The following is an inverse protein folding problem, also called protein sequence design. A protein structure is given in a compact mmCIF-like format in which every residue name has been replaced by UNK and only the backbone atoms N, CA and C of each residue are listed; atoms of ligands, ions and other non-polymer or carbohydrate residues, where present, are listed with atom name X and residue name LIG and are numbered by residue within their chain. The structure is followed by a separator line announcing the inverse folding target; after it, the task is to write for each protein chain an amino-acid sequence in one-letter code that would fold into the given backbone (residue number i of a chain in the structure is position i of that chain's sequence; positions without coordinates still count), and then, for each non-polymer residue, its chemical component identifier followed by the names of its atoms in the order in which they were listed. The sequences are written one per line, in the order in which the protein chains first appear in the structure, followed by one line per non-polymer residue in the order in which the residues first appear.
data_IF_931549593780
#
_entry.id   IF_931549593780
#
_cell.length_a   1.000
_cell.length_b   1.000
_cell.length_c   1.000
_cell.angle_alpha   90.00
_cell.angle_beta   90.00
_cell.angle_gamma   90.00
#
_symmetry.space_group_name_H-M   'P 1'
#
loop_
_entity.id
_entity.type
_entity.pdbx_description
1 polymer ?
#
# COMPACT_ATOMS: atom_id res chain seq x y z
N UNK A 1 -31.81 8.99 18.60
CA UNK A 1 -30.96 10.25 17.50
C UNK A 1 -29.56 9.93 17.66
N UNK A 2 -28.50 9.68 17.39
CA UNK A 2 -27.19 9.95 17.51
C UNK A 2 -26.64 10.72 17.03
N UNK A 3 -25.55 11.40 18.30
CA UNK A 3 -24.87 12.66 18.08
C UNK A 3 -23.65 12.13 17.38
N UNK A 4 -23.38 13.82 16.52
CA UNK A 4 -23.11 13.50 15.61
C UNK A 4 -21.30 14.04 15.61
N UNK A 5 -20.77 13.96 16.81
CA UNK A 5 -19.51 13.65 17.55
C UNK A 5 -19.11 12.87 18.20
N UNK A 6 -19.98 12.06 18.25
CA UNK A 6 -19.11 10.45 19.00
C UNK A 6 -18.55 9.78 16.92
N UNK A 7 -17.30 9.89 17.14
CA UNK A 7 -16.55 9.60 16.29
C UNK A 7 -16.70 7.54 16.25
N UNK A 8 -16.41 7.31 15.17
CA UNK A 8 -16.85 6.01 15.74
C UNK A 8 -16.03 5.40 16.61
N UNK A 9 -16.66 4.27 17.39
CA UNK A 9 -15.98 3.96 18.49
C UNK A 9 -14.39 3.23 17.88
N UNK A 10 -13.35 2.97 18.99
CA UNK A 10 -12.51 2.22 18.31
C UNK A 10 -12.36 0.56 17.94
N UNK A 11 -11.12 0.81 16.95
CA UNK A 11 -11.34 -0.65 16.71
C UNK A 11 -11.28 -1.69 17.60
N UNK A 12 -12.31 -3.22 17.80
CA UNK A 12 -11.87 -4.24 17.95
C UNK A 12 -10.41 -5.14 17.68
N UNK A 13 -9.89 -5.21 18.55
CA UNK A 13 -8.55 -6.01 17.95
C UNK A 13 -7.97 -6.91 17.60
N UNK A 14 -9.90 -7.68 18.64
CA UNK A 14 -9.89 -9.01 18.41
C UNK A 14 -11.17 -9.19 18.15
N UNK A 15 -11.82 -8.72 17.05
CA UNK A 15 -12.83 -9.01 16.37
C UNK A 15 -12.42 -10.19 15.17
N UNK A 16 -11.41 -10.29 14.88
CA UNK A 16 -10.62 -11.00 13.43
C UNK A 16 -9.99 -11.85 13.82
N UNK A 17 -8.54 -11.87 13.02
CA UNK A 17 -7.31 -12.44 13.55
C UNK A 17 -6.32 -12.19 14.10
N UNK A 18 -6.62 -12.09 15.53
CA UNK A 18 -5.09 -11.15 16.68
C UNK A 18 -3.93 -12.22 16.49
N UNK A 19 -4.09 -13.08 16.74
CA UNK A 19 -2.99 -13.99 16.36
C UNK A 19 -2.05 -14.15 14.70
N UNK A 20 -2.68 -14.17 13.86
CA UNK A 20 -2.48 -13.94 12.17
C UNK A 20 -1.55 -12.29 12.61
N UNK A 21 -2.08 -11.48 13.58
CA UNK A 21 -1.38 -10.08 13.08
C UNK A 21 -0.61 -10.47 14.16
N UNK A 22 -0.02 -10.89 15.32
CA UNK A 22 1.42 -11.49 15.80
C UNK A 22 2.30 -12.02 15.11
N UNK A 23 1.65 -12.68 14.17
CA UNK A 23 2.83 -13.33 13.28
C UNK A 23 2.69 -12.92 11.91
N UNK A 24 2.40 -11.80 11.50
CA UNK A 24 2.68 -11.19 10.50
C UNK A 24 3.90 -9.59 11.04
N UNK A 25 3.79 -9.26 12.53
CA UNK A 25 4.94 -8.71 13.31
C UNK A 25 5.63 -8.97 13.43
N UNK A 26 5.92 -10.43 13.87
CA UNK A 26 7.20 -11.51 14.20
C UNK A 26 8.36 -11.53 12.84
N UNK A 27 7.61 -11.79 12.09
CA UNK A 27 7.94 -12.06 10.82
C UNK A 27 8.27 -10.97 9.69
N UNK A 28 7.42 -9.60 10.23
CA UNK A 28 7.80 -8.44 9.09
C UNK A 28 8.98 -8.17 8.06
N UNK A 29 10.38 -8.55 8.92
CA UNK A 29 11.72 -8.35 8.14
C UNK A 29 11.63 -9.15 6.96
N UNK A 30 11.45 -10.35 7.29
CA UNK A 30 11.42 -11.59 6.42
C UNK A 30 10.30 -11.35 5.31
N UNK A 31 9.01 -11.52 5.67
CA UNK A 31 8.02 -11.56 4.45
C UNK A 31 8.19 -9.61 4.29
N UNK A 32 8.48 -8.53 4.48
CA UNK A 32 8.94 -7.61 3.55
C UNK A 32 9.81 -7.81 2.47
N UNK A 33 11.11 -8.32 3.23
CA UNK A 33 12.00 -8.52 2.06
C UNK A 33 11.73 -9.42 0.88
N UNK A 34 10.89 -10.50 1.22
CA UNK A 34 10.10 -11.38 0.33
C UNK A 34 9.30 -10.74 -0.83
N UNK A 35 8.45 -9.49 -0.18
CA UNK A 35 7.54 -8.85 -1.05
C UNK A 35 8.38 -8.07 -1.62
N UNK A 36 9.04 -7.19 -1.45
CA UNK A 36 10.26 -6.33 -1.95
C UNK A 36 10.68 -7.22 -3.31
N UNK A 37 11.41 -8.08 -3.21
CA UNK A 37 11.87 -9.44 -4.38
C UNK A 37 10.45 -9.73 -5.05
N UNK A 38 9.29 -10.28 -4.65
CA UNK A 38 8.41 -10.03 -5.82
C UNK A 38 7.89 -9.00 -6.47
N UNK A 39 7.82 -7.84 -6.30
CA UNK A 39 7.73 -6.63 -6.68
C UNK A 39 9.02 -6.57 -7.51
N UNK A 40 9.70 -6.48 -7.45
CA UNK A 40 10.93 -6.53 -8.46
C UNK A 40 10.81 -7.37 -9.67
N UNK A 41 10.38 -8.62 -8.87
CA UNK A 41 10.35 -9.60 -9.99
C UNK A 41 8.86 -9.57 -11.11
N UNK A 42 8.23 -8.84 -10.77
CA UNK A 42 6.78 -8.31 -11.30
C UNK A 42 6.55 -7.11 -12.54
N UNK A 43 8.13 -6.30 -11.62
CA UNK A 43 8.22 -5.02 -12.50
C UNK A 43 9.86 -4.38 -12.09
N UNK A 44 10.76 -5.43 -13.03
CA UNK A 44 11.98 -5.35 -13.10
C UNK A 44 13.01 -3.62 -12.88
N UNK A 45 12.02 -2.88 -13.76
CA UNK A 45 12.05 -1.65 -13.60
C UNK A 45 12.52 -0.44 -12.33
N UNK A 46 12.01 -1.39 -11.09
CA UNK A 46 11.65 -1.22 -9.77
C UNK A 46 13.42 -0.90 -9.31
N UNK A 47 14.08 -2.14 -9.57
CA UNK A 47 15.39 -2.03 -9.10
C UNK A 47 16.04 -0.96 -10.03
N UNK A 48 16.05 -0.75 -11.33
CA UNK A 48 16.98 0.35 -12.21
C UNK A 48 16.44 1.86 -11.01
N UNK A 49 15.23 1.82 -11.18
CA UNK A 49 14.26 3.17 -10.61
C UNK A 49 15.31 3.69 -9.43
N UNK A 50 15.23 2.89 -8.59
CA UNK A 50 15.44 3.10 -6.78
C UNK A 50 17.01 2.87 -6.84
N UNK A 51 17.58 2.48 -7.70
CA UNK A 51 19.22 1.82 -6.70
C UNK A 51 19.37 1.10 -6.00
N UNK A 52 20.09 0.67 -5.38
CA UNK A 52 20.33 0.26 -4.10
C UNK A 52 20.06 0.77 -2.83
N UNK A 53 20.44 2.23 -2.88
CA UNK A 53 19.65 3.27 -1.42
C UNK A 53 17.95 3.34 -1.57
N UNK A 54 17.64 3.22 -2.62
CA UNK A 54 16.25 3.53 -3.01
C UNK A 54 15.67 2.05 -2.81
N UNK A 55 15.92 1.24 -3.02
CA UNK A 55 15.31 -0.26 -2.34
C UNK A 55 15.47 -0.58 -0.90
N UNK A 56 16.61 -0.43 -0.47
CA UNK A 56 16.94 -0.50 0.79
C UNK A 56 15.66 0.80 2.01
N UNK A 57 15.58 1.64 1.04
CA UNK A 57 13.98 3.14 1.56
C UNK A 57 12.75 1.83 1.11
N UNK A 58 12.56 1.23 0.26
CA UNK A 58 11.11 0.48 0.16
C UNK A 58 11.14 -0.38 0.55
N UNK A 59 12.28 -0.96 1.28
CA UNK A 59 11.90 -2.48 1.88
C UNK A 59 11.44 -1.64 3.32
N UNK A 60 12.36 -0.77 3.95
CA UNK A 60 12.10 0.04 5.19
C UNK A 60 9.97 -0.03 4.99
N UNK A 61 9.94 0.68 3.88
CA UNK A 61 8.05 1.13 3.75
C UNK A 61 7.42 -0.33 3.63
N UNK A 62 7.54 -1.59 3.80
CA UNK A 62 7.18 -2.41 3.85
C UNK A 62 6.61 -2.57 5.07
N UNK A 63 7.27 -2.41 6.50
CA UNK A 63 6.80 -2.13 7.56
C UNK A 63 5.77 -1.79 7.85
N UNK A 64 5.28 -0.11 7.49
CA UNK A 64 4.44 0.27 7.89
C UNK A 64 2.86 -0.35 7.17
N UNK A 65 3.04 -0.75 5.76
CA UNK A 65 2.10 -1.63 5.19
C UNK A 65 1.78 -2.89 5.95
N UNK A 66 2.83 -3.34 6.65
CA UNK A 66 2.57 -5.02 6.88
C UNK A 66 1.64 -4.72 8.62
N UNK A 67 2.34 -3.71 9.34
CA UNK A 67 1.71 -3.12 10.90
C UNK A 67 -0.33 -2.73 10.08
N UNK A 68 -0.33 -2.23 8.95
CA UNK A 68 -1.45 -2.27 8.58
C UNK A 68 -2.48 -3.18 8.51
N UNK A 69 -1.55 -3.82 7.82
CA UNK A 69 -2.42 -5.70 7.36
C UNK A 69 -2.38 -6.00 8.67
N UNK A 70 -1.39 -6.16 9.75
CA UNK A 70 -1.69 -6.93 10.49
C UNK A 70 -3.56 -5.97 11.80
N UNK A 71 -3.37 -4.62 11.59
CA UNK A 71 -4.57 -4.19 11.99
C UNK A 71 -5.61 -4.24 11.48
N UNK A 72 -5.42 -4.75 9.83
CA UNK A 72 -6.85 -5.38 9.07
C UNK A 72 -7.27 -6.66 9.63
N UNK A 73 -6.44 -7.25 9.88
CA UNK A 73 -6.76 -8.93 10.18
C UNK A 73 -7.11 -8.90 11.85
N UNK A 74 -6.19 -8.29 12.23
CA UNK A 74 -6.95 -8.31 13.90
C UNK A 74 -8.34 -8.06 14.03
N UNK A 75 -8.87 -6.74 13.14
CA UNK A 75 -10.11 -6.07 13.40
C UNK A 75 -10.94 -6.51 12.70
N UNK A 76 -10.48 -7.64 11.44
CA UNK A 76 -11.75 -7.70 10.71
C UNK A 76 -11.84 -6.38 9.83
N UNK A 77 -11.14 -5.38 9.20
CA UNK A 77 -11.18 -4.04 8.92
C UNK A 77 -9.98 -4.43 7.64
N UNK A 78 -11.39 -4.59 6.43
CA UNK A 78 -10.55 -4.69 5.31
C UNK A 78 -10.02 -3.32 4.53
N UNK A 79 -10.92 -2.31 5.37
CA UNK A 79 -9.92 -0.89 5.02
C UNK A 79 -9.10 -0.08 5.57
N UNK A 80 -8.60 -0.91 6.70
CA UNK A 80 -7.03 -0.31 7.02
C UNK A 80 -6.26 -0.06 6.45
N UNK A 81 -5.90 -1.22 5.89
CA UNK A 81 -4.26 -0.54 4.75
C UNK A 81 -4.61 0.18 3.16
N UNK A 82 -6.20 0.15 2.68
CA UNK A 82 -6.41 1.37 1.82
C UNK A 82 -6.39 2.77 2.58
N UNK A 83 -7.12 3.18 3.99
CA UNK A 83 -7.19 3.91 5.01
C UNK A 83 -5.98 4.58 4.53
N UNK A 84 -4.59 4.06 4.96
CA UNK A 84 -3.07 4.30 5.21
C UNK A 84 -2.93 4.58 3.76
N UNK A 85 -3.21 4.09 2.69
CA UNK A 85 -2.72 4.27 1.56
C UNK A 85 -2.84 5.15 0.92
N UNK A 86 -4.19 5.68 1.20
CA UNK A 86 -4.76 7.14 1.07
C UNK A 86 -3.75 8.24 1.20
N UNK A 87 -3.85 8.14 2.63
CA UNK A 87 -3.12 9.31 3.82
C UNK A 87 -1.29 9.40 3.35
N UNK A 88 -0.61 8.04 2.93
CA UNK A 88 0.47 8.12 2.08
C UNK A 88 0.96 8.99 0.98
N UNK A 89 -0.02 8.44 0.19
CA UNK A 89 0.49 9.23 -1.36
C UNK A 89 0.85 10.42 -1.69
N UNK A 90 0.51 11.35 -0.37
CA UNK A 90 1.39 12.44 -0.67
C UNK A 90 3.13 12.60 -0.11
N UNK A 91 3.03 12.00 0.98
CA UNK A 91 4.61 11.65 0.98
C UNK A 91 5.77 10.91 0.29
N UNK A 92 5.19 9.69 -0.46
CA UNK A 92 5.63 8.92 -1.16
C UNK A 92 5.61 9.53 -2.67
N UNK A 93 4.79 10.57 -2.90
CA UNK A 93 4.92 11.35 -4.34
C UNK A 93 6.32 12.21 -4.24
N UNK A 94 5.90 12.93 -2.84
CA UNK A 94 7.66 13.85 -2.67
C UNK A 94 8.67 13.48 -2.83
N UNK A 95 8.73 11.72 -2.33
CA UNK A 95 9.87 11.32 -1.99
C UNK A 95 10.24 10.61 -3.79
N UNK A 96 9.45 11.11 -4.79
CA UNK A 96 9.38 10.51 -6.50
C UNK A 96 9.33 8.99 -6.39
N UNK A 97 8.62 8.03 -5.00
CA UNK A 97 8.69 6.85 -5.45
C UNK A 97 6.58 6.95 -6.61
N UNK A 98 6.64 5.87 -7.75
CA UNK A 98 5.56 5.89 -8.37
C UNK A 98 4.80 5.14 -7.19
N UNK A 99 3.24 5.47 -7.60
CA UNK A 99 2.14 4.79 -6.57
C UNK A 99 2.73 3.49 -7.30
N UNK A 100 2.56 3.06 -8.45
CA UNK A 100 2.32 1.64 -9.33
C UNK A 100 3.84 0.53 -8.32
N UNK A 101 4.76 1.25 -7.32
CA UNK A 101 5.38 0.21 -7.33
C UNK A 101 5.25 0.35 -5.37
N UNK A 102 4.32 0.67 -4.86
CA UNK A 102 3.66 0.53 -4.08
C UNK A 102 2.34 -0.75 -4.15
N UNK A 103 1.87 -0.14 -5.54
CA UNK A 103 0.66 -1.30 -5.61
C UNK A 103 1.32 -2.35 -5.79
N UNK A 104 2.35 -2.98 -6.14
CA UNK A 104 2.90 -3.73 -6.29
C UNK A 104 3.62 -4.41 -5.18
N UNK A 105 4.17 -3.62 -4.65
CA UNK A 105 4.62 -3.89 -3.27
C UNK A 105 2.95 -4.73 -2.63
N UNK A 106 1.82 -4.26 -2.60
CA UNK A 106 0.94 -4.47 -1.70
C UNK A 106 0.78 -6.28 -2.76
N UNK A 107 0.56 -6.16 -3.99
CA UNK A 107 0.93 -7.23 -4.77
C UNK A 107 2.05 -8.65 -4.09
N UNK A 108 3.30 -7.99 -3.62
CA UNK A 108 4.23 -8.91 -3.15
C UNK A 108 4.18 -9.40 -1.90
N UNK A 109 3.50 -8.35 -1.00
CA UNK A 109 2.79 -8.78 0.22
C UNK A 109 1.81 -9.98 0.37
N UNK A 110 0.61 -9.91 -1.15
CA UNK A 110 -0.16 -10.81 -0.74
C UNK A 110 0.55 -12.26 -1.06
N UNK A 111 1.40 -11.97 -1.89
CA UNK A 111 2.00 -13.74 -2.66
C UNK A 111 2.78 -13.94 -1.35
N UNK A 112 3.71 -13.34 -0.25
CA UNK A 112 4.72 -13.02 0.55
C UNK A 112 4.05 -14.07 1.96
N UNK A 113 2.61 -13.63 2.41
CA UNK A 113 1.80 -13.53 3.31
C UNK A 113 1.61 -15.59 3.51
N UNK A 114 1.39 -16.33 2.57
CA UNK A 114 0.36 -17.16 2.52
C UNK A 114 1.82 -18.29 3.50
N UNK A 115 3.05 -17.88 3.39
CA UNK A 115 4.20 -18.51 4.50
C UNK A 115 3.82 -19.11 5.88
N UNK A 116 2.80 -17.77 6.61
CA UNK A 116 2.71 -17.84 7.36
C UNK A 116 1.12 -17.58 7.73
N UNK A 117 0.41 -17.22 7.64
CA UNK A 117 -1.18 -17.13 7.27
C UNK A 117 -1.86 -18.58 6.73
N UNK A 118 -2.77 -18.63 7.26
CA UNK A 118 -4.12 -20.02 6.60
C UNK A 118 -4.79 -19.57 5.52
N UNK A 119 -5.70 -20.05 5.40
CA UNK A 119 -6.06 -20.10 4.08
C UNK A 119 -7.53 -19.27 4.21
N UNK A 120 -7.80 -19.00 5.36
CA UNK A 120 -8.59 -18.07 5.51
C UNK A 120 -8.64 -16.36 6.02
N UNK A 121 -7.23 -16.75 6.77
CA UNK A 121 -6.67 -15.17 6.87
C UNK A 121 -5.64 -14.87 5.50
N UNK A 122 -5.51 -15.61 5.03
CA UNK A 122 -4.77 -15.06 3.41
C UNK A 122 -6.18 -14.73 2.48
N UNK A 123 -7.12 -14.98 2.45
CA UNK A 123 -8.08 -14.47 1.87
C UNK A 123 -8.69 -13.36 2.16
N UNK A 124 -8.31 -12.61 3.15
CA UNK A 124 -8.92 -11.42 4.09
C UNK A 124 -7.66 -10.51 3.97
N UNK A 125 -6.22 -11.26 4.10
CA UNK A 125 -4.93 -10.28 3.73
C UNK A 125 -4.91 -9.79 2.36
N UNK A 126 -5.42 -10.48 1.36
CA UNK A 126 -5.53 -10.44 -0.17
C UNK A 126 -6.23 -9.76 -0.24
N UNK A 127 -7.86 -9.55 0.05
CA UNK A 127 -8.60 -8.74 -0.01
C UNK A 127 -7.84 -6.95 0.25
N UNK A 128 -7.65 -6.75 1.74
CA UNK A 128 -7.19 -5.95 2.26
C UNK A 128 -6.18 -4.74 1.69
N UNK A 129 -5.28 -6.06 0.87
CA UNK A 129 -4.05 -6.01 0.13
C UNK A 129 -4.42 -4.75 -1.36
N UNK A 130 -5.72 -6.02 -1.46
CA UNK A 130 -5.78 -5.49 -3.34
C UNK A 130 -6.90 -3.77 -3.08
N UNK A 131 -7.23 -3.63 -1.77
CA UNK A 131 -8.30 -2.24 -1.75
C UNK A 131 -7.13 -1.22 -1.60
N UNK A 132 -5.84 -1.50 -1.03
CA UNK A 132 -5.01 -0.17 -0.90
C UNK A 132 -4.28 -0.34 -2.27
N UNK A 133 -3.96 -1.49 -2.85
CA UNK A 133 -3.62 -1.45 -4.24
C UNK A 133 -4.42 -0.91 -5.32
N UNK A 134 -5.71 -1.06 -5.01
CA UNK A 134 -6.74 -0.06 -5.79
C UNK A 134 -6.53 1.52 -5.61
N UNK A 135 -6.43 1.80 -4.26
CA UNK A 135 -5.63 3.54 -3.80
C UNK A 135 -4.61 3.75 -4.53
N UNK A 136 -3.26 2.95 -4.54
CA UNK A 136 -2.37 3.29 -5.16
C UNK A 136 -2.50 3.59 -6.58
N UNK A 137 -3.26 2.61 -7.14
CA UNK A 137 -3.27 2.75 -8.94
C UNK A 137 -4.47 3.77 -9.54
N UNK A 138 -5.46 4.04 -8.09
CA UNK A 138 -6.36 5.51 -8.86
C UNK A 138 -5.44 6.57 -8.36
N UNK A 139 -4.46 7.05 -7.56
CA UNK A 139 -3.31 7.93 -7.33
C UNK A 139 -2.27 7.76 -8.34
N UNK A 140 -1.82 7.22 -9.39
CA UNK A 140 -1.31 6.74 -10.53
C UNK A 140 -0.88 7.78 -11.66
N UNK A 141 -2.04 8.78 -11.44
CA UNK A 141 -2.36 9.72 -12.47
C UNK A 141 -2.44 11.08 -11.70
N UNK A 142 -1.84 12.30 -11.74
CA UNK A 142 -2.39 13.46 -11.06
C UNK A 142 -3.88 13.99 -11.86
N UNK A 143 -4.45 14.47 -11.57
CA UNK A 143 -5.20 16.05 -12.08
C UNK A 143 -4.05 16.83 -12.69
N UNK A 144 -3.60 16.53 -13.74
CA UNK A 144 -2.15 17.16 -13.91
C UNK A 144 -1.10 16.58 -14.79
N UNK A 145 -1.11 15.20 -14.62
CA UNK A 145 -0.15 14.08 -15.31
C UNK A 145 -0.50 14.44 -17.00
N UNK A 146 -1.99 15.02 -17.28
CA UNK A 146 -2.01 15.49 -18.80
C UNK A 146 -1.12 16.57 -18.77
N UNK A 147 -0.34 17.12 -18.18
CA UNK A 147 0.70 17.90 -18.06
C UNK A 147 1.69 18.08 -18.41
N UNK A 148 2.30 16.74 -18.98
CA UNK A 148 2.77 16.66 -20.23
C UNK A 148 2.60 17.55 -20.83
N UNK A 149 2.85 19.05 -20.43
CA UNK A 149 2.80 20.58 -21.41
C UNK A 149 2.19 20.19 -22.57
N UNK A 150 0.64 19.91 -22.82
CA UNK A 150 0.23 19.74 -24.00
C UNK A 150 0.57 21.32 -25.08
N UNK A 151 1.27 20.81 -26.04
CA UNK A 151 1.67 21.84 -26.58
C UNK A 151 0.31 22.77 -27.50
N UNK A 152 -0.35 22.41 -27.88
CA UNK A 152 -1.73 22.63 -27.80
C UNK A 152 -2.48 23.19 -26.69
N UNK A 153 -2.44 23.04 -25.91
CA UNK A 153 -3.15 23.63 -24.34
C UNK A 153 -2.01 24.73 -24.13
N UNK A 154 -1.02 24.49 -23.92
CA UNK A 154 -0.01 25.41 -23.83
C UNK A 154 -0.04 26.97 -24.63
N UNK A 155 0.09 26.45 -26.06
CA UNK A 155 -0.17 27.52 -27.09
C UNK A 155 -1.57 28.43 -26.97
N UNK A 156 -2.40 27.84 -26.75
CA UNK A 156 -4.14 28.25 -26.29
C UNK A 156 -3.85 29.20 -25.31
N UNK A 157 -3.68 28.50 -23.75
CA UNK A 157 -3.57 28.91 -22.89
C UNK A 157 -2.61 30.56 -22.45
N UNK A 158 -1.59 30.86 -23.38
CA UNK A 158 -0.58 32.12 -23.85
C UNK A 158 -0.84 33.03 -24.81
N UNK A 159 -2.32 32.95 -25.17
CA UNK A 159 -2.54 33.53 -25.94
C UNK A 159 -2.21 34.14 -27.38
N UNK A 160 -2.96 34.35 -28.32
CA UNK A 160 -2.68 35.11 -29.41
C UNK A 160 -2.36 36.04 -28.59
#
# INVERSE_FOLDING_TARGET
MSHPTLGRPPRDMRAGHPDAALRLRAERGRIGARALEIAVEIDPSIAVRHGELGLRKLLRDTEPLIERLAIALAADDRMAVAAYADWVVVPYRRRGVPMDDLAHLCEGLARATPAILSPLEQARAEDALEQAARVFRWHRRLAGDARRRNKLLAFLYKGA
#
